data_IF_355422391175
#
_entry.id   IF_355422391175
#
_cell.length_a   1.000
_cell.length_b   1.000
_cell.length_c   1.000
_cell.angle_alpha   90.00
_cell.angle_beta   90.00
_cell.angle_gamma   90.00
#
_symmetry.space_group_name_H-M   'P 1'
#
loop_
_entity.id
_entity.type
_entity.pdbx_description
1 polymer ?
#
# COMPACT_ATOMS: atom_id res chain seq x y z
N UNK A 1 10.14 1.69 10.01
CA UNK A 1 9.51 1.02 9.03
C UNK A 1 10.36 0.48 8.02
N UNK A 2 9.66 -1.00 8.10
CA UNK A 2 10.74 -1.93 6.88
C UNK A 2 9.93 -2.18 6.20
N UNK A 3 10.25 -2.71 5.04
CA UNK A 3 9.27 -3.49 4.37
C UNK A 3 10.41 -4.08 2.81
N UNK A 4 9.66 -4.75 2.07
CA UNK A 4 10.70 -5.95 1.26
C UNK A 4 9.57 -5.70 -0.01
N UNK A 5 10.54 -6.08 -1.24
CA UNK A 5 9.94 -6.13 -2.54
C UNK A 5 9.02 -7.34 -2.29
N UNK A 6 7.31 -6.45 -2.88
CA UNK A 6 5.96 -7.45 -3.12
C UNK A 6 5.00 -6.90 -1.93
N UNK A 7 5.48 -5.76 -0.45
CA UNK A 7 4.33 -5.54 0.12
C UNK A 7 4.12 -4.93 -0.23
N UNK A 8 3.06 -4.24 0.11
CA UNK A 8 1.89 -2.93 0.17
C UNK A 8 1.96 -2.05 1.05
N UNK A 9 2.28 -0.61 0.22
CA UNK A 9 2.20 0.51 1.34
C UNK A 9 0.26 1.20 1.22
N UNK A 10 0.22 1.17 2.10
CA UNK A 10 -0.98 1.81 2.35
C UNK A 10 -1.00 3.16 2.92
N UNK A 11 -1.18 4.33 2.61
CA UNK A 11 -1.12 5.75 3.08
C UNK A 11 -2.92 6.03 3.35
N UNK A 12 -3.08 6.36 4.61
CA UNK A 12 -4.76 6.62 4.88
C UNK A 12 -4.65 8.31 4.72
N UNK A 13 -5.72 8.67 4.45
CA UNK A 13 -6.06 9.67 4.27
C UNK A 13 -6.39 10.67 5.10
N UNK A 14 -6.06 11.77 5.30
CA UNK A 14 -5.68 12.81 6.62
C UNK A 14 -7.09 13.14 6.89
N UNK A 15 -8.01 13.35 5.35
CA UNK A 15 -8.92 13.98 5.76
C UNK A 15 -9.97 12.66 4.85
N UNK A 16 -11.40 13.39 5.70
CA UNK A 16 -12.61 12.32 5.64
C UNK A 16 -13.02 12.14 4.12
N UNK A 17 -12.64 13.22 2.91
CA UNK A 17 -12.59 13.18 1.52
C UNK A 17 -11.48 12.51 1.08
N UNK A 18 -10.78 12.15 1.89
CA UNK A 18 -8.93 11.00 1.20
C UNK A 18 -9.49 9.86 1.35
N UNK A 19 -9.79 9.46 0.39
CA UNK A 19 -9.39 7.66 0.89
C UNK A 19 -7.90 7.19 0.88
N UNK A 20 -7.88 6.23 1.32
CA UNK A 20 -7.07 5.01 1.35
C UNK A 20 -6.00 4.92 0.27
N UNK A 21 -4.61 5.22 -0.08
CA UNK A 21 -4.17 5.08 -1.22
C UNK A 21 -2.98 3.53 -1.19
N UNK A 22 -2.98 2.97 -2.02
CA UNK A 22 -2.66 1.42 -1.82
C UNK A 22 -1.36 1.66 -3.07
N UNK A 23 0.06 1.39 -2.56
CA UNK A 23 0.77 0.93 -3.41
C UNK A 23 1.61 -0.12 -3.33
N UNK A 24 2.29 -0.56 -4.27
CA UNK A 24 3.03 -1.92 -4.57
C UNK A 24 4.30 -1.39 -4.42
N UNK A 25 5.02 -2.31 -3.18
CA UNK A 25 6.55 -2.04 -2.96
C UNK A 25 7.25 -2.76 -4.47
N UNK A 26 7.84 -2.10 -5.80
CA UNK A 26 8.95 -2.93 -6.09
C UNK A 26 10.50 -2.75 -6.22
N UNK A 27 10.98 -1.54 -5.01
CA UNK A 27 12.28 -1.90 -4.70
C UNK A 27 12.16 -1.73 -3.34
N UNK A 28 13.12 -1.41 -2.62
CA UNK A 28 13.65 -1.64 -1.03
C UNK A 28 15.28 -1.00 -1.43
N UNK A 29 15.58 0.46 -1.25
CA UNK A 29 16.84 0.56 -1.51
C UNK A 29 18.12 0.54 -0.42
N UNK A 30 17.28 0.45 1.08
CA UNK A 30 18.18 -0.37 2.12
C UNK A 30 18.44 -1.39 2.23
N UNK A 31 18.99 -2.00 2.63
CA UNK A 31 19.60 -3.05 3.28
C UNK A 31 18.72 -3.61 4.47
N UNK A 32 18.73 -2.96 5.24
CA UNK A 32 17.52 -2.95 6.30
C UNK A 32 15.91 -2.86 6.31
N UNK A 33 15.62 -2.42 4.46
CA UNK A 33 14.17 -2.42 4.61
C UNK A 33 13.88 -1.18 5.12
N UNK A 34 14.16 -0.17 5.04
CA UNK A 34 14.12 1.03 5.68
C UNK A 34 13.70 1.80 4.35
N UNK A 35 13.04 3.10 4.79
CA UNK A 35 13.13 3.98 3.20
C UNK A 35 14.20 4.68 2.69
N UNK A 36 14.23 4.51 1.58
CA UNK A 36 13.21 5.08 0.75
C UNK A 36 12.98 3.93 0.10
N UNK A 37 11.28 3.92 -0.45
CA UNK A 37 10.85 3.11 -1.30
C UNK A 37 10.45 3.39 -2.55
N UNK A 38 10.57 2.41 -3.71
CA UNK A 38 10.14 2.72 -5.14
C UNK A 38 8.81 1.85 -5.14
N UNK A 39 7.50 2.52 -5.22
CA UNK A 39 6.33 2.14 -5.63
C UNK A 39 5.60 2.50 -6.94
N UNK A 40 4.39 1.53 -6.93
CA UNK A 40 3.72 1.71 -7.49
C UNK A 40 1.99 1.79 -7.08
N UNK A 41 1.82 3.03 -7.25
CA UNK A 41 0.29 3.69 -7.07
C UNK A 41 -0.89 2.89 -7.81
N UNK A 42 -1.65 2.01 -7.17
CA UNK A 42 -2.47 1.47 -7.93
C UNK A 42 -3.75 1.89 -8.68
N UNK A 43 -3.72 2.88 -8.39
CA UNK A 43 -4.56 3.70 -8.69
C UNK A 43 -4.30 4.27 -10.21
N UNK A 44 -3.40 4.57 -10.41
CA UNK A 44 -2.67 5.36 -11.36
C UNK A 44 -1.91 4.38 -12.18
N UNK A 45 -0.93 3.53 -11.56
CA UNK A 45 0.10 2.93 -12.20
C UNK A 45 1.19 3.86 -12.07
N UNK A 46 1.33 5.11 -11.84
CA UNK A 46 2.67 5.54 -11.80
C UNK A 46 3.64 4.46 -10.77
N UNK A 47 5.11 5.14 -11.30
CA UNK A 47 5.97 4.60 -9.91
C UNK A 47 6.64 5.61 -9.58
N UNK A 48 6.72 5.59 -8.19
CA UNK A 48 7.54 7.02 -7.55
C UNK A 48 8.69 6.43 -6.07
N UNK A 49 9.63 7.20 -5.65
CA UNK A 49 10.57 6.60 -4.93
C UNK A 49 9.65 7.76 -3.60
N UNK A 50 9.02 7.01 -2.31
CA UNK A 50 8.75 7.79 -1.47
C UNK A 50 9.23 7.51 0.03
N UNK A 51 9.08 8.52 1.19
CA UNK A 51 9.75 8.73 2.00
C UNK A 51 8.03 8.25 3.37
N UNK A 52 7.72 6.97 3.50
CA UNK A 52 6.10 6.88 3.96
C UNK A 52 6.16 7.88 5.10
N UNK A 53 5.14 8.51 5.61
CA UNK A 53 4.83 9.60 6.71
C UNK A 53 4.41 8.77 7.70
N UNK A 54 3.98 9.57 8.91
CA UNK A 54 3.79 8.43 10.24
C UNK A 54 1.68 7.96 9.83
N UNK A 55 1.39 8.62 8.53
CA UNK A 55 -0.06 8.03 8.06
C UNK A 55 -0.12 6.85 6.97
N UNK A 56 1.24 6.54 6.91
CA UNK A 56 1.31 5.01 6.10
C UNK A 56 1.90 3.62 6.76
N UNK A 57 1.30 2.79 6.30
CA UNK A 57 1.55 1.58 7.18
C UNK A 57 1.72 0.41 5.73
N UNK A 58 3.04 -0.36 6.05
CA UNK A 58 3.15 -1.45 5.31
C UNK A 58 2.57 -2.27 5.88
N UNK A 59 2.08 -3.06 4.24
CA UNK A 59 0.90 -4.50 4.66
C UNK A 59 1.54 -5.36 4.20
N UNK A 60 1.63 -7.05 4.36
CA UNK A 60 2.34 -7.86 3.35
C UNK A 60 0.94 -7.93 2.62
N UNK A 61 1.89 -8.93 1.09
CA UNK A 61 1.12 -9.19 0.08
C UNK A 61 -0.18 -9.96 1.25
N UNK A 62 -0.31 -10.43 1.66
CA UNK A 62 -1.09 -11.59 2.03
C UNK A 62 -2.19 -10.98 3.11
N UNK A 63 -1.57 -9.78 3.79
CA UNK A 63 -2.64 -8.74 4.12
C UNK A 63 -3.59 -8.39 3.18
N UNK A 64 -2.92 -7.51 1.99
CA UNK A 64 -3.51 -6.67 1.42
C UNK A 64 -4.41 -7.54 0.52
N UNK A 65 -3.84 -8.73 0.03
CA UNK A 65 -5.28 -9.93 -0.52
C UNK A 65 -6.32 -10.26 0.11
N UNK A 66 -6.36 -10.31 1.01
CA UNK A 66 -7.36 -10.58 2.33
C UNK A 66 -8.37 -9.61 2.70
N UNK A 67 -7.43 -8.18 2.59
CA UNK A 67 -7.83 -6.92 2.61
C UNK A 67 -9.19 -6.83 1.44
N UNK A 68 -8.67 -7.20 0.59
CA UNK A 68 -9.23 -6.98 -0.71
C UNK A 68 -10.20 -7.74 -1.21
N UNK A 69 -9.97 -9.67 -0.48
CA UNK A 69 -11.26 -10.07 -1.16
C UNK A 69 -12.25 -10.05 0.12
N UNK A 70 -11.94 -9.67 1.42
CA UNK A 70 -13.33 -9.25 1.79
C UNK A 70 -13.96 -7.75 1.60
N UNK A 71 -13.52 -7.20 0.93
CA UNK A 71 -14.14 -6.44 0.18
C UNK A 71 -14.57 -6.69 -0.91
N UNK A 72 -14.39 -7.29 -1.78
CA UNK A 72 -15.11 -7.46 -2.94
C UNK A 72 -16.32 -8.39 -2.43
N UNK A 73 -16.10 -9.33 -1.35
CA UNK A 73 -17.36 -10.27 -1.07
C UNK A 73 -18.35 -9.31 -0.23
N UNK A 74 -18.14 -8.02 0.25
CA UNK A 74 -19.02 -7.55 0.79
C UNK A 74 -19.63 -6.38 -1.08
N UNK A 75 -18.95 -6.09 -1.82
CA UNK A 75 -19.57 -5.73 -3.12
C UNK A 75 -20.58 -6.53 -3.34
N UNK A 76 -20.20 -7.60 -3.22
CA UNK A 76 -20.96 -9.04 -4.24
C UNK A 76 -22.14 -9.31 -3.73
N UNK A 77 -22.27 -8.77 -2.35
CA UNK A 77 -23.33 -9.64 -1.96
C UNK A 77 -24.49 -8.13 -2.14
N UNK A 78 -24.11 -7.11 -2.54
CA UNK A 78 -25.37 -5.97 -3.06
C UNK A 78 -26.23 -6.34 -4.16
N UNK A 79 -25.68 -7.13 -4.80
CA UNK A 79 -26.53 -7.78 -5.89
C UNK A 79 -27.86 -7.47 -6.04
#
# INVERSE_FOLDING_TARGET
MKAHVGDFLVVKGTTTDQHEQHAEILEVRTEDGSPPFVVRWLVTGHEATVYPGPDAVVVSAAEHSRAAERAAERSGRRG
#
